data_IF_023235652069
#
_entry.id   IF_023235652069
#
_cell.length_a   1.000
_cell.length_b   1.000
_cell.length_c   1.000
_cell.angle_alpha   90.00
_cell.angle_beta   90.00
_cell.angle_gamma   90.00
#
_symmetry.space_group_name_H-M   'P 1'
#
loop_
_entity.id
_entity.type
_entity.pdbx_description
1 polymer ?
#
# COMPACT_ATOMS: atom_id res chain seq x y z
N UNK A 1 -38.71 41.51 13.47
CA UNK A 1 -38.55 39.52 14.56
C UNK A 1 -39.01 38.30 13.54
N UNK A 2 -40.00 38.18 12.76
CA UNK A 2 -39.96 37.03 12.21
C UNK A 2 -39.09 36.04 11.63
N UNK A 3 -38.47 37.47 10.05
CA UNK A 3 -38.00 36.75 9.78
C UNK A 3 -35.94 36.65 10.13
N UNK A 4 -35.37 37.00 11.13
CA UNK A 4 -34.29 36.93 11.52
C UNK A 4 -34.15 35.60 12.62
N UNK A 5 -35.77 35.29 13.11
CA UNK A 5 -35.79 34.11 13.73
C UNK A 5 -35.83 32.60 12.53
N UNK A 6 -36.16 32.64 11.48
CA UNK A 6 -36.23 31.63 10.28
C UNK A 6 -34.92 31.58 9.87
N UNK A 7 -34.20 32.82 9.39
CA UNK A 7 -32.72 32.28 9.31
C UNK A 7 -31.70 31.76 10.28
N UNK A 8 -32.37 32.11 11.45
CA UNK A 8 -31.35 31.44 12.80
C UNK A 8 -31.88 30.10 13.01
N UNK A 9 -33.04 29.93 13.23
CA UNK A 9 -33.39 28.51 12.62
C UNK A 9 -32.76 27.42 11.39
N UNK A 10 -32.29 28.04 10.06
CA UNK A 10 -32.30 27.32 9.33
C UNK A 10 -30.96 27.19 9.40
N UNK A 11 -30.26 28.59 9.54
CA UNK A 11 -28.74 28.25 9.93
C UNK A 11 -28.33 27.18 11.25
N UNK A 12 -29.32 27.31 12.11
CA UNK A 12 -28.87 25.91 13.12
C UNK A 12 -28.94 24.29 12.76
N UNK A 13 -29.89 24.44 11.88
CA UNK A 13 -30.01 23.24 10.76
C UNK A 13 -29.01 22.53 10.17
N UNK A 14 -28.47 23.75 9.26
CA UNK A 14 -27.62 23.37 8.32
C UNK A 14 -25.92 23.69 8.83
N UNK A 15 -25.69 23.90 10.11
CA UNK A 15 -24.68 23.90 11.11
C UNK A 15 -24.36 22.30 11.24
N UNK A 16 -24.86 21.53 11.53
CA UNK A 16 -24.41 19.97 12.08
C UNK A 16 -23.99 18.89 10.65
N UNK A 17 -25.14 19.84 9.78
CA UNK A 17 -25.09 18.80 8.44
C UNK A 17 -23.57 19.25 7.80
N UNK A 18 -23.01 20.38 7.66
CA UNK A 18 -22.04 21.19 6.84
C UNK A 18 -20.48 20.55 8.00
N UNK A 19 -21.01 20.38 9.12
CA UNK A 19 -19.85 20.01 10.36
C UNK A 19 -19.53 18.89 10.04
N UNK A 20 -20.77 17.62 10.01
CA UNK A 20 -20.64 16.35 9.56
C UNK A 20 -20.02 16.20 8.25
N UNK A 21 -20.21 16.85 7.00
CA UNK A 21 -19.52 16.97 5.84
C UNK A 21 -18.00 17.46 5.60
N UNK A 22 -17.79 18.05 6.55
CA UNK A 22 -16.30 18.59 7.00
C UNK A 22 -15.44 17.29 7.80
N UNK A 23 -16.19 16.73 8.19
CA UNK A 23 -15.59 15.53 9.43
C UNK A 23 -15.36 13.84 7.90
N UNK A 24 -16.17 14.02 7.36
CA UNK A 24 -15.66 13.40 5.91
C UNK A 24 -14.85 13.14 5.18
N UNK A 25 -14.31 14.59 4.49
CA UNK A 25 -13.47 15.19 3.53
C UNK A 25 -12.02 15.08 4.27
N UNK A 26 -11.78 15.19 5.91
CA UNK A 26 -10.82 14.77 6.51
C UNK A 26 -10.40 12.77 6.56
N UNK A 27 -11.33 12.20 6.48
CA UNK A 27 -10.97 11.18 6.70
C UNK A 27 -10.50 9.97 5.61
N UNK A 28 -10.37 10.83 4.13
CA UNK A 28 -9.29 9.92 3.07
C UNK A 28 -7.95 10.35 2.96
N UNK A 29 -7.32 9.48 4.08
CA UNK A 29 -6.30 9.05 4.21
C UNK A 29 -5.14 8.85 3.48
N UNK A 30 -4.44 9.96 2.54
CA UNK A 30 -4.81 8.73 1.58
C UNK A 30 -3.58 7.82 1.48
N UNK A 31 -3.06 6.28 1.31
CA UNK A 31 -2.96 5.52 1.16
C UNK A 31 -1.21 5.73 1.12
N UNK A 32 -0.78 6.26 0.12
CA UNK A 32 0.58 6.64 -0.34
C UNK A 32 1.62 7.28 0.99
N UNK A 33 1.39 7.91 1.52
CA UNK A 33 2.15 8.62 2.59
C UNK A 33 1.95 7.94 4.03
N UNK A 34 1.29 6.62 4.44
CA UNK A 34 1.74 5.84 5.65
C UNK A 34 2.79 4.91 5.15
N UNK A 35 3.35 4.70 3.97
CA UNK A 35 4.70 4.13 3.94
C UNK A 35 5.81 4.80 4.18
N UNK A 36 5.94 6.23 4.62
CA UNK A 36 7.03 6.73 4.53
C UNK A 36 7.17 6.91 6.37
N UNK A 37 6.49 6.56 7.52
CA UNK A 37 7.22 6.38 8.71
C UNK A 37 7.09 5.18 9.55
N UNK A 38 7.91 4.36 9.02
CA UNK A 38 8.08 3.14 9.55
C UNK A 38 8.55 3.07 11.15
N UNK A 39 7.98 2.99 12.13
CA UNK A 39 7.76 2.63 13.43
C UNK A 39 8.26 1.31 13.81
N UNK A 40 9.04 0.55 12.97
CA UNK A 40 9.31 -0.86 13.44
C UNK A 40 10.70 -0.97 12.78
N UNK A 41 11.55 -1.00 13.23
CA UNK A 41 12.77 -1.86 12.78
C UNK A 41 12.60 -3.50 12.34
N UNK A 42 11.99 -3.90 11.39
CA UNK A 42 11.81 -5.12 10.90
C UNK A 42 13.59 -5.84 10.34
N UNK A 43 13.59 -7.13 10.30
CA UNK A 43 14.19 -7.72 9.94
C UNK A 43 14.86 -6.51 8.69
N UNK A 44 16.28 -6.66 7.93
CA UNK A 44 16.46 -5.70 6.88
C UNK A 44 16.33 -4.17 7.13
N UNK A 45 16.11 -3.72 8.34
CA UNK A 45 16.12 -2.12 8.69
C UNK A 45 17.48 -2.03 8.78
N UNK A 46 17.97 -0.93 8.58
CA UNK A 46 19.13 -0.30 8.49
C UNK A 46 19.17 0.46 9.92
N UNK A 47 20.12 -0.20 11.08
CA UNK A 47 19.81 0.73 12.40
C UNK A 47 20.18 2.38 12.14
N UNK A 48 19.56 2.61 13.16
CA UNK A 48 19.96 3.99 13.23
C UNK A 48 21.06 4.88 13.91
N UNK A 49 21.32 6.00 13.75
CA UNK A 49 22.65 6.11 14.47
C UNK A 49 21.73 6.96 16.13
N UNK A 50 22.85 6.65 17.29
CA UNK A 50 22.62 7.10 18.68
C UNK A 50 23.72 7.20 19.28
N UNK A 51 24.15 7.88 20.33
CA UNK A 51 24.61 8.55 20.98
C UNK A 51 24.18 8.61 22.39
N UNK A 52 24.73 7.88 23.31
CA UNK A 52 24.18 7.17 25.10
C UNK A 52 25.86 6.71 25.50
N UNK A 53 25.48 7.02 26.37
CA UNK A 53 26.81 6.74 27.91
C UNK A 53 26.65 5.52 28.45
N UNK A 54 27.75 4.91 28.04
CA UNK A 54 27.82 3.43 28.21
C UNK A 54 28.41 3.79 29.98
N UNK A 55 27.68 3.16 31.16
CA UNK A 55 27.53 3.51 32.48
C UNK A 55 29.05 2.19 32.56
N UNK A 56 29.42 1.65 32.10
CA UNK A 56 30.59 0.91 32.59
C UNK A 56 31.85 1.42 32.85
N UNK A 57 31.74 2.30 31.44
CA UNK A 57 32.84 3.09 31.08
C UNK A 57 32.78 4.55 31.52
N UNK A 58 31.83 5.41 31.64
CA UNK A 58 31.06 6.40 32.06
C UNK A 58 31.79 7.29 30.62
N UNK A 59 31.36 6.75 29.61
CA UNK A 59 31.94 7.22 28.26
C UNK A 59 30.71 7.43 26.98
N UNK A 60 30.75 8.20 26.45
CA UNK A 60 29.97 8.35 25.50
C UNK A 60 30.19 7.45 24.39
N UNK A 61 29.37 7.03 24.10
CA UNK A 61 29.18 5.72 22.76
C UNK A 61 28.44 6.11 21.57
N UNK A 62 29.25 6.18 20.47
CA UNK A 62 27.93 6.28 19.19
C UNK A 62 27.72 4.66 18.34
N UNK A 63 26.72 4.75 18.27
CA UNK A 63 26.47 3.20 17.81
C UNK A 63 27.31 2.85 16.31
N UNK A 64 26.81 3.52 15.16
CA UNK A 64 27.48 3.56 13.80
C UNK A 64 29.45 3.47 13.84
N UNK A 65 29.64 3.32 15.18
CA UNK A 65 30.90 3.71 15.17
C UNK A 65 31.26 1.96 15.46
N UNK A 66 30.29 1.18 15.28
CA UNK A 66 30.57 -0.79 15.76
C UNK A 66 30.65 -1.26 14.51
N UNK A 67 30.28 -0.18 12.81
CA UNK A 67 30.50 -1.08 11.65
C UNK A 67 31.81 -1.49 11.52
N UNK A 68 31.68 -2.70 10.71
CA UNK A 68 32.45 -4.25 10.22
C UNK A 68 32.78 -5.06 11.91
N UNK A 69 31.46 -4.97 13.28
CA UNK A 69 31.33 -5.66 13.95
C UNK A 69 29.86 -6.08 13.79
N UNK A 70 29.33 -7.47 14.28
CA UNK A 70 28.53 -8.30 14.65
C UNK A 70 27.84 -7.53 15.91
N UNK A 71 26.65 -7.03 16.29
CA UNK A 71 26.28 -6.59 17.36
C UNK A 71 24.87 -7.12 17.89
N UNK A 72 25.11 -7.75 18.82
CA UNK A 72 23.64 -8.44 19.77
C UNK A 72 23.23 -7.34 20.73
N UNK A 73 21.71 -6.84 20.37
CA UNK A 73 21.49 -5.87 21.57
C UNK A 73 20.10 -6.22 22.32
N UNK A 74 20.25 -6.43 23.51
CA UNK A 74 18.89 -6.37 24.22
C UNK A 74 18.33 -5.64 24.90
N UNK A 75 17.03 -5.08 25.01
CA UNK A 75 16.13 -4.13 25.69
C UNK A 75 15.55 -5.00 26.92
N UNK A 76 15.57 -4.25 27.90
CA UNK A 76 15.44 -4.76 29.24
C UNK A 76 14.81 -3.59 30.28
N UNK A 77 14.42 -4.10 31.52
CA UNK A 77 14.15 -3.52 32.74
C UNK A 77 14.64 -4.19 34.06
N UNK A 78 15.07 -3.58 35.04
CA UNK A 78 15.86 -4.10 36.19
C UNK A 78 14.49 -4.90 37.10
N UNK A 79 13.66 -4.30 36.92
CA UNK A 79 12.45 -5.18 37.46
C UNK A 79 11.47 -6.30 36.72
N UNK A 80 12.04 -6.49 35.54
CA UNK A 80 11.45 -7.76 34.58
C UNK A 80 11.73 -8.74 34.46
N UNK A 81 10.94 -9.82 35.55
CA UNK A 81 11.85 -11.37 36.11
C UNK A 81 11.84 -12.05 34.35
N UNK A 82 11.76 -12.02 33.87
CA UNK A 82 11.94 -12.65 32.17
C UNK A 82 13.53 -12.21 31.78
N UNK A 83 13.50 -11.02 31.78
CA UNK A 83 14.74 -9.94 31.78
C UNK A 83 15.80 -10.44 32.87
N UNK A 84 15.38 -10.90 34.03
CA UNK A 84 16.68 -11.35 34.98
C UNK A 84 17.13 -12.28 34.49
N UNK A 85 16.40 -13.20 34.21
CA UNK A 85 16.55 -14.70 33.65
C UNK A 85 17.24 -14.83 32.51
N UNK A 86 17.00 -13.86 32.07
CA UNK A 86 17.93 -13.76 30.11
C UNK A 86 19.45 -13.13 30.63
N UNK A 87 19.73 -12.75 31.91
CA UNK A 87 20.99 -12.35 31.99
C UNK A 87 21.69 -13.70 32.19
N UNK A 88 21.44 -14.85 32.35
CA UNK A 88 22.82 -15.73 32.77
C UNK A 88 22.79 -16.39 31.11
N UNK A 89 21.88 -16.12 30.06
CA UNK A 89 22.41 -16.67 28.63
C UNK A 89 23.17 -15.64 28.15
N UNK A 90 23.02 -13.98 28.32
CA UNK A 90 23.68 -13.15 27.45
C UNK A 90 24.94 -13.16 28.21
N UNK A 91 25.29 -13.65 29.70
CA UNK A 91 26.88 -13.83 30.38
C UNK A 91 26.94 -15.09 29.17
N UNK A 92 26.53 -16.13 29.28
CA UNK A 92 27.48 -17.17 28.14
C UNK A 92 27.48 -16.69 26.50
N UNK A 93 26.94 -16.22 26.37
CA UNK A 93 26.85 -15.56 24.65
C UNK A 93 28.21 -14.57 24.80
N UNK A 94 28.66 -13.45 26.22
CA UNK A 94 29.49 -12.87 26.18
C UNK A 94 30.90 -13.76 26.29
N UNK A 95 30.60 -14.75 27.36
CA UNK A 95 31.83 -15.40 27.54
C UNK A 95 32.02 -16.18 26.45
N UNK A 96 31.40 -16.71 25.54
CA UNK A 96 31.65 -17.84 24.47
C UNK A 96 32.37 -16.65 23.62
N UNK A 97 32.09 -15.61 23.00
CA UNK A 97 32.89 -14.63 22.18
C UNK A 97 33.91 -13.63 22.83
N UNK A 98 33.92 -13.83 23.84
CA UNK A 98 35.15 -13.48 24.98
C UNK A 98 36.89 -13.43 24.29
N UNK A 99 37.07 -11.84 23.93
CA UNK A 99 38.17 -12.02 23.09
C UNK A 99 38.27 -11.69 21.66
N UNK A 100 36.80 -12.15 21.05
CA UNK A 100 36.30 -11.69 19.85
C UNK A 100 36.51 -10.41 19.44
N UNK A 101 36.82 -9.33 19.01
CA UNK A 101 36.96 -8.01 18.46
C UNK A 101 35.78 -7.96 17.53
N UNK A 102 35.35 -8.78 16.39
CA UNK A 102 34.49 -8.55 15.20
C UNK A 102 33.07 -8.72 16.39
N UNK A 103 32.65 -8.94 17.06
CA UNK A 103 31.35 -9.65 17.83
C UNK A 103 31.25 -7.88 19.26
N UNK A 104 30.41 -7.94 19.61
CA UNK A 104 29.37 -6.77 20.78
C UNK A 104 27.92 -6.95 21.08
N UNK A 105 28.24 -7.66 22.57
CA UNK A 105 27.28 -7.50 23.21
C UNK A 105 27.29 -6.24 24.16
N UNK A 106 25.44 -5.92 23.89
CA UNK A 106 25.11 -4.70 24.63
C UNK A 106 23.67 -4.68 25.24
N UNK A 107 23.45 -3.86 26.21
CA UNK A 107 21.84 -4.08 27.08
C UNK A 107 21.51 -2.42 27.30
N UNK A 108 20.21 -2.26 26.78
CA UNK A 108 19.77 -1.04 26.68
C UNK A 108 18.09 -0.97 28.03
N UNK A 109 18.40 -0.49 29.01
CA UNK A 109 17.57 -0.04 30.12
C UNK A 109 16.55 0.61 29.43
N UNK A 110 15.45 0.45 29.66
CA UNK A 110 14.35 1.14 29.00
C UNK A 110 13.50 1.59 30.17
N UNK A 111 13.90 1.82 31.09
CA UNK A 111 13.48 2.54 32.45
C UNK A 111 14.07 4.41 32.36
N UNK A 112 13.06 5.25 32.36
CA UNK A 112 13.47 6.60 32.65
C UNK A 112 13.80 6.90 34.05
N UNK A 113 14.81 7.71 34.02
CA UNK A 113 15.52 8.23 35.06
C UNK A 113 14.92 8.41 37.01
N UNK A 114 13.44 8.70 36.26
CA UNK A 114 12.46 8.77 37.36
C UNK A 114 12.23 7.69 38.08
N UNK A 115 11.68 6.58 36.86
CA UNK A 115 11.81 5.15 37.78
C UNK A 115 12.70 4.25 38.45
N UNK A 116 13.54 4.28 37.86
CA UNK A 116 15.61 3.99 38.54
C UNK A 116 16.31 5.11 37.72
N UNK A 117 17.28 4.87 39.04
CA UNK A 117 18.40 5.85 38.97
C UNK A 117 19.56 4.90 38.54
N UNK A 118 20.83 5.91 38.04
CA UNK A 118 21.93 5.28 37.80
C UNK A 118 22.07 4.47 38.45
N UNK A 119 22.53 4.77 39.50
CA UNK A 119 23.22 3.79 40.66
C UNK A 119 22.30 2.51 40.56
N UNK A 120 21.25 2.88 40.55
CA UNK A 120 20.36 1.05 40.86
C UNK A 120 20.33 -0.02 39.34
N UNK A 121 20.80 0.93 38.36
CA UNK A 121 20.93 0.44 36.97
C UNK A 121 22.71 0.15 37.08
N UNK A 122 23.19 0.50 37.95
CA UNK A 122 25.08 -0.18 38.07
C UNK A 122 25.12 -1.11 39.26
N UNK A 123 24.21 -1.19 39.90
CA UNK A 123 23.86 -1.94 41.05
C UNK A 123 22.91 -3.83 40.46
N UNK A 124 22.09 -3.28 40.00
CA UNK A 124 21.74 -4.40 38.77
C UNK A 124 22.61 -4.92 38.17
N UNK A 125 23.49 -4.08 37.75
CA UNK A 125 24.48 -4.93 36.72
C UNK A 125 25.77 -5.29 37.17
N UNK A 126 25.97 -5.11 38.19
CA UNK A 126 26.81 -5.86 39.45
C UNK A 126 26.10 -7.02 40.11
N UNK A 127 24.84 -6.95 39.87
CA UNK A 127 24.41 -8.22 40.63
C UNK A 127 24.29 -9.69 39.37
N UNK A 128 24.02 -9.10 38.44
CA UNK A 128 24.23 -9.80 37.47
C UNK A 128 25.34 -10.35 37.14
N UNK A 129 26.62 -9.79 37.15
CA UNK A 129 27.70 -9.96 36.82
C UNK A 129 27.57 -9.64 35.10
N UNK A 130 26.83 -8.59 34.72
CA UNK A 130 26.78 -7.53 33.49
C UNK A 130 28.28 -7.17 32.97
N UNK A 131 29.14 -7.76 31.94
CA UNK A 131 30.76 -7.21 31.96
C UNK A 131 30.56 -7.17 30.76
N UNK A 132 29.29 -6.81 29.82
CA UNK A 132 29.39 -6.13 28.23
C UNK A 132 28.95 -4.78 28.55
N UNK A 133 28.72 -4.35 27.29
CA UNK A 133 28.44 -2.82 26.93
C UNK A 133 27.14 -2.24 27.68
N UNK A 134 26.54 -1.28 28.74
CA UNK A 134 25.38 -1.09 29.39
C UNK A 134 24.60 0.24 29.26
N UNK A 135 23.62 0.68 28.64
CA UNK A 135 22.78 1.83 28.92
C UNK A 135 21.56 2.07 28.96
N UNK A 136 21.57 3.40 29.56
CA UNK A 136 19.90 3.68 29.53
C UNK A 136 19.32 4.44 28.79
N UNK A 137 18.47 3.87 27.96
CA UNK A 137 17.36 4.44 26.98
C UNK A 137 17.20 6.12 27.75
N UNK A 138 17.69 6.86 26.88
CA UNK A 138 17.37 8.87 26.70
C UNK A 138 17.25 9.61 25.78
N UNK A 139 17.28 8.35 24.45
CA UNK A 139 16.60 8.86 23.23
C UNK A 139 14.99 8.15 22.89
N UNK A 140 14.66 7.49 23.34
CA UNK A 140 13.25 6.78 23.42
C UNK A 140 13.79 5.58 22.23
N UNK A 141 14.51 5.14 22.35
CA UNK A 141 15.22 3.16 21.45
C UNK A 141 13.90 2.66 20.97
N UNK A 142 13.09 2.42 22.54
CA UNK A 142 11.72 1.61 21.93
C UNK A 142 10.35 2.43 20.96
N UNK A 143 10.67 3.23 20.95
CA UNK A 143 9.80 4.04 20.03
C UNK A 143 10.47 3.91 18.54
N UNK A 144 11.79 4.55 18.15
CA UNK A 144 12.89 3.88 17.42
C UNK A 144 12.39 2.51 16.72
N UNK A 145 12.90 1.15 17.36
CA UNK A 145 13.11 -0.20 17.13
C UNK A 145 11.83 -0.68 17.45
N UNK A 146 10.46 0.10 17.75
CA UNK A 146 9.12 -0.78 17.55
C UNK A 146 9.40 -1.39 18.91
N UNK A 147 9.79 -1.87 19.72
CA UNK A 147 9.77 -2.45 21.10
C UNK A 147 9.03 -2.07 22.13
N UNK A 148 7.93 -3.28 21.66
CA UNK A 148 6.55 -3.38 22.73
C UNK A 148 6.33 -4.26 23.88
N UNK A 149 7.26 -4.84 24.05
CA UNK A 149 7.39 -6.21 24.73
C UNK A 149 8.94 -6.07 25.11
N UNK A 150 9.21 -6.52 26.67
CA UNK A 150 10.79 -7.37 27.38
C UNK A 150 10.57 -8.45 27.78
N UNK A 151 11.82 -9.11 27.53
CA UNK A 151 13.03 -8.57 26.90
C UNK A 151 12.79 -8.35 25.28
N UNK A 152 13.47 -8.11 24.55
CA UNK A 152 14.02 -8.23 22.84
C UNK A 152 15.05 -8.34 22.89
N UNK A 153 15.61 -8.94 21.80
CA UNK A 153 16.94 -9.05 21.04
C UNK A 153 16.75 -8.92 19.53
N UNK A 154 18.04 -8.12 19.39
CA UNK A 154 18.10 -7.38 18.10
C UNK A 154 19.82 -8.15 17.71
N UNK A 155 19.95 -8.99 16.43
CA UNK A 155 21.15 -9.29 16.09
C UNK A 155 21.65 -8.02 14.54
N UNK A 156 21.94 -7.36 14.61
CA UNK A 156 23.07 -6.21 13.75
C UNK A 156 24.06 -6.95 12.97
N UNK A 157 23.87 -7.10 11.75
CA UNK A 157 25.36 -7.27 10.59
C UNK A 157 26.05 -6.74 10.47
N UNK A 158 27.57 -6.86 10.26
CA UNK A 158 28.77 -6.10 10.22
C UNK A 158 28.43 -4.53 9.34
N UNK A 159 27.70 -4.61 8.57
CA UNK A 159 26.85 -3.55 7.92
C UNK A 159 25.33 -2.52 8.77
N UNK A 160 25.17 -3.08 9.64
CA UNK A 160 24.34 -2.31 10.58
C UNK A 160 23.06 -2.69 10.34
N UNK A 161 22.44 -3.37 9.59
CA UNK A 161 21.23 -4.03 9.34
C UNK A 161 21.07 -4.79 10.67
N UNK A 162 19.39 -5.06 10.41
CA UNK A 162 18.75 -6.12 11.37
C UNK A 162 19.27 -7.08 10.97
N UNK A 163 19.84 -8.27 11.34
CA UNK A 163 19.89 -9.81 10.83
C UNK A 163 18.27 -10.22 11.47
N UNK A 164 18.38 -10.23 12.89
CA UNK A 164 17.25 -11.07 13.38
C UNK A 164 16.72 -10.50 14.58
N UNK A 165 15.85 -10.29 14.82
CA UNK A 165 15.05 -10.09 16.13
C UNK A 165 14.17 -11.04 16.57
N UNK A 166 13.39 -10.96 17.84
CA UNK A 166 12.76 -11.82 18.59
C UNK A 166 12.47 -11.04 20.28
N UNK A 167 11.23 -11.52 20.57
CA UNK A 167 10.61 -11.24 22.01
C UNK A 167 10.66 -12.10 22.28
N UNK A 168 11.00 -11.95 24.06
CA UNK A 168 11.90 -12.91 24.63
C UNK A 168 12.82 -13.30 24.29
N UNK A 169 13.48 -14.46 24.39
CA UNK A 169 14.90 -14.89 24.62
C UNK A 169 14.65 -16.61 24.04
N UNK A 170 15.62 -16.91 22.74
CA UNK A 170 14.93 -18.62 22.47
C UNK A 170 16.70 -18.91 22.75
N UNK A 171 16.78 -20.07 21.98
CA UNK A 171 18.02 -21.09 22.01
C UNK A 171 19.15 -20.28 22.01
N UNK A 172 20.31 -20.55 23.12
CA UNK A 172 21.40 -19.95 23.06
C UNK A 172 22.21 -20.21 21.43
N UNK A 173 21.86 -21.86 21.45
CA UNK A 173 22.63 -22.21 20.23
C UNK A 173 21.99 -21.67 19.13
N UNK A 174 20.95 -21.33 18.55
CA UNK A 174 20.58 -20.89 17.53
C UNK A 174 21.00 -19.20 17.32
N UNK A 175 20.86 -18.78 18.51
CA UNK A 175 21.49 -17.35 18.61
C UNK A 175 23.17 -17.30 18.17
N UNK A 176 23.74 -18.01 18.99
CA UNK A 176 25.22 -18.40 18.37
C UNK A 176 25.66 -18.78 17.03
N UNK A 177 25.18 -20.06 16.12
CA UNK A 177 24.86 -20.32 14.88
C UNK A 177 24.66 -18.86 14.22
N UNK A 178 23.52 -18.37 13.83
CA UNK A 178 23.21 -16.70 13.45
C UNK A 178 24.65 -15.58 13.84
N UNK A 179 24.79 -15.35 14.84
CA UNK A 179 26.34 -14.84 15.12
C UNK A 179 27.20 -15.17 14.47
N UNK A 180 27.54 -16.83 14.29
CA UNK A 180 29.11 -17.36 14.02
C UNK A 180 28.82 -17.18 12.17
N UNK A 181 27.54 -17.63 11.57
CA UNK A 181 27.83 -17.18 10.31
C UNK A 181 27.98 -15.56 9.97
N UNK A 182 26.95 -14.65 10.46
CA UNK A 182 27.47 -12.97 10.64
C UNK A 182 29.17 -12.91 10.73
N UNK A 183 29.46 -13.73 11.46
CA UNK A 183 31.35 -13.39 11.77
C UNK A 183 32.04 -13.93 10.76
N UNK A 184 31.59 -15.27 10.64
CA UNK A 184 32.78 -15.56 8.74
C UNK A 184 31.70 -15.19 8.03
N UNK A 185 30.78 -14.61 7.79
CA UNK A 185 30.82 -13.44 6.46
C UNK A 185 31.67 -12.52 5.92
N UNK A 186 32.70 -12.80 6.83
CA UNK A 186 34.23 -11.89 6.04
C UNK A 186 34.96 -13.00 5.24
N UNK A 187 35.30 -13.03 4.13
CA UNK A 187 36.53 -13.18 3.08
C UNK A 187 36.07 -13.96 1.61
N UNK A 188 35.20 -14.76 1.33
CA UNK A 188 34.83 -15.89 0.44
C UNK A 188 34.55 -15.32 -0.71
N UNK A 189 33.47 -15.00 -1.04
CA UNK A 189 32.87 -14.95 -2.48
C UNK A 189 31.82 -13.94 -2.55
N UNK A 190 31.41 -12.91 -3.60
CA UNK A 190 30.35 -12.11 -4.16
C UNK A 190 29.02 -12.48 -4.12
N UNK A 191 27.81 -12.75 -3.80
CA UNK A 191 26.93 -13.67 -4.03
C UNK A 191 27.06 -14.11 -5.42
N UNK A 192 26.25 -14.96 -5.85
CA UNK A 192 26.21 -15.55 -7.00
C UNK A 192 24.76 -15.63 -7.14
N UNK A 193 24.05 -14.96 -8.37
CA UNK A 193 22.60 -15.72 -9.41
C UNK A 193 23.49 -16.68 -9.80
N UNK A 194 22.54 -18.02 -9.76
CA UNK A 194 23.23 -19.14 -10.89
C UNK A 194 22.37 -19.14 -11.64
N UNK A 195 20.62 -18.78 -11.98
CA UNK A 195 19.82 -19.11 -13.07
C UNK A 195 18.74 -17.93 -12.89
N UNK A 196 18.77 -17.02 -13.92
CA UNK A 196 17.59 -16.30 -14.06
C UNK A 196 16.87 -16.55 -15.43
N UNK A 197 15.14 -17.21 -15.07
CA UNK A 197 14.66 -17.74 -15.71
C UNK A 197 13.21 -16.96 -15.96
N UNK A 198 13.02 -16.21 -17.37
CA UNK A 198 11.90 -16.33 -17.61
C UNK A 198 10.66 -16.89 -18.01
N UNK A 199 9.24 -17.32 -17.54
CA UNK A 199 8.18 -17.95 -17.81
C UNK A 199 7.88 -17.92 -19.50
N UNK A 200 8.16 -16.70 -20.13
CA UNK A 200 8.45 -16.47 -21.47
C UNK A 200 9.28 -15.90 -22.41
N UNK A 201 9.45 -16.23 -23.61
CA UNK A 201 10.62 -15.69 -24.28
C UNK A 201 10.02 -14.16 -24.52
N UNK A 202 9.03 -13.87 -24.88
CA UNK A 202 7.80 -12.35 -25.33
C UNK A 202 6.71 -12.17 -24.65
N UNK A 203 6.39 -10.80 -24.74
CA UNK A 203 5.22 -10.30 -24.53
C UNK A 203 4.67 -9.33 -25.38
N UNK A 204 3.47 -8.99 -25.23
CA UNK A 204 2.82 -8.25 -25.99
C UNK A 204 1.68 -7.28 -25.19
N UNK A 205 0.66 -6.63 -26.01
CA UNK A 205 -0.11 -5.84 -25.26
C UNK A 205 -1.53 -7.11 -25.09
N UNK A 206 -1.43 -7.39 -25.68
CA UNK A 206 -2.49 -8.85 -25.33
C UNK A 206 -2.46 -9.85 -24.21
N UNK A 207 -0.75 -10.15 -24.01
CA UNK A 207 -0.07 -10.84 -23.12
C UNK A 207 1.17 -9.91 -22.16
N UNK A 208 0.42 -9.22 -21.59
CA UNK A 208 1.35 -7.91 -20.70
C UNK A 208 1.72 -8.08 -19.21
N UNK A 209 1.92 -9.39 -19.26
CA UNK A 209 2.29 -10.38 -17.68
C UNK A 209 3.11 -10.97 -17.71
N UNK A 210 4.70 -11.41 -17.03
CA UNK A 210 5.38 -12.27 -17.54
C UNK A 210 5.73 -12.52 -15.79
N UNK A 211 6.45 -13.48 -15.47
CA UNK A 211 7.58 -14.07 -13.94
C UNK A 211 8.68 -14.08 -14.28
N UNK A 212 9.73 -13.78 -13.96
CA UNK A 212 11.14 -14.13 -13.52
C UNK A 212 11.54 -14.57 -12.37
N UNK A 213 11.92 -15.85 -12.32
CA UNK A 213 12.45 -16.63 -11.53
C UNK A 213 14.42 -16.63 -11.00
N UNK A 214 14.92 -15.71 -10.20
CA UNK A 214 16.49 -16.41 -9.93
C UNK A 214 16.48 -17.20 -8.74
N UNK A 215 17.72 -18.22 -9.16
CA UNK A 215 17.99 -18.87 -8.38
C UNK A 215 19.52 -18.25 -7.35
N UNK A 216 19.19 -18.12 -6.39
CA UNK A 216 20.44 -17.37 -5.62
C UNK A 216 20.96 -18.36 -4.61
N UNK A 217 22.42 -18.38 -4.92
CA UNK A 217 23.19 -19.26 -4.07
C UNK A 217 24.04 -18.13 -3.48
N UNK A 218 23.54 -18.48 -2.06
CA UNK A 218 24.29 -17.27 -0.84
C UNK A 218 23.43 -17.44 0.20
N UNK A 219 24.08 -18.07 1.51
CA UNK A 219 23.18 -18.08 2.88
C UNK A 219 22.78 -17.08 3.27
N UNK A 220 22.95 -16.12 2.93
CA UNK A 220 23.37 -14.68 3.59
C UNK A 220 22.73 -13.36 2.86
N UNK A 221 21.82 -13.84 1.82
CA UNK A 221 21.27 -12.64 0.97
C UNK A 221 20.55 -11.91 2.05
N UNK A 222 20.42 -10.24 2.00
CA UNK A 222 19.62 -9.89 2.70
C UNK A 222 18.75 -8.96 1.77
N UNK A 223 18.88 -8.60 0.60
CA UNK A 223 17.91 -7.70 -0.64
C UNK A 223 18.33 -8.40 -1.56
N UNK A 224 16.72 -8.56 -2.02
CA UNK A 224 17.12 -8.40 -3.64
C UNK A 224 15.84 -7.22 -4.59
N UNK A 225 16.11 -7.12 -5.57
CA UNK A 225 15.74 -6.40 -6.17
C UNK A 225 15.44 -6.39 -7.44
N UNK A 226 14.40 -5.80 -8.54
CA UNK A 226 14.80 -5.73 -9.99
C UNK A 226 14.90 -4.49 -10.10
N UNK A 227 14.86 -3.92 -11.40
CA UNK A 227 15.00 -2.89 -11.90
C UNK A 227 14.92 -3.20 -13.48
N UNK A 228 13.40 -3.02 -14.48
CA UNK A 228 12.99 -3.28 -15.20
C UNK A 228 12.88 -1.75 -16.44
N UNK A 229 13.47 -1.61 -17.34
CA UNK A 229 13.82 -0.23 -18.54
C UNK A 229 13.19 -0.95 -19.55
N UNK A 230 12.05 -0.20 -20.05
CA UNK A 230 11.28 -0.31 -21.48
C UNK A 230 10.60 0.75 -21.86
N UNK A 231 11.84 1.83 -22.77
CA UNK A 231 11.39 3.14 -23.63
C UNK A 231 10.96 4.01 -22.82
N UNK A 232 11.45 4.08 -21.22
CA UNK A 232 11.49 5.78 -20.69
C UNK A 232 10.48 4.75 -19.55
N UNK A 233 9.68 3.91 -19.34
CA UNK A 233 9.12 3.13 -18.63
C UNK A 233 10.03 2.26 -17.56
N UNK A 234 10.43 2.94 -16.40
CA UNK A 234 11.06 1.95 -15.65
C UNK A 234 10.33 2.01 -14.23
N UNK A 235 10.10 0.42 -13.53
CA UNK A 235 9.68 -0.12 -12.45
C UNK A 235 10.57 -1.08 -12.20
N UNK A 236 10.95 -0.82 -10.60
CA UNK A 236 12.24 -1.19 -9.64
C UNK A 236 11.20 -1.54 -8.25
N UNK A 237 11.96 -2.93 -7.62
CA UNK A 237 11.30 -3.08 -6.78
C UNK A 237 12.68 -3.87 -5.35
N UNK A 238 12.40 -3.55 -4.48
CA UNK A 238 13.85 -3.52 -3.27
C UNK A 238 12.82 -4.51 -2.16
N UNK A 239 13.40 -5.68 -1.89
CA UNK A 239 12.46 -6.74 -0.87
C UNK A 239 13.49 -7.30 -0.06
N UNK A 240 13.77 -6.97 1.36
CA UNK A 240 14.20 -7.90 1.93
C UNK A 240 13.71 -9.08 2.39
N UNK A 241 14.62 -10.05 2.25
CA UNK A 241 14.43 -11.51 1.87
C UNK A 241 15.31 -12.05 3.00
N UNK A 242 15.32 -12.31 3.91
CA UNK A 242 16.15 -13.11 4.82
C UNK A 242 15.81 -14.52 4.70
N UNK A 243 17.12 -15.17 3.94
CA UNK A 243 17.24 -16.68 3.92
C UNK A 243 16.67 -17.18 2.62
N UNK A 244 16.06 -16.76 1.79
CA UNK A 244 15.18 -17.73 0.59
C UNK A 244 16.73 -17.21 -0.76
N UNK A 245 16.56 -18.66 -0.87
CA UNK A 245 17.82 -18.95 -2.65
C UNK A 245 16.97 -18.76 -3.58
N UNK A 246 15.54 -18.16 -3.42
CA UNK A 246 14.86 -18.47 -5.00
C UNK A 246 13.57 -17.10 -4.61
N UNK A 247 14.07 -16.36 -5.77
CA UNK A 247 13.18 -15.16 -5.94
C UNK A 247 12.24 -15.30 -6.90
N UNK A 248 11.01 -14.42 -6.72
CA UNK A 248 9.94 -14.74 -7.93
C UNK A 248 9.26 -13.91 -7.98
N UNK A 249 9.29 -12.79 -9.55
CA UNK A 249 9.13 -11.20 -9.59
C UNK A 249 7.87 -11.50 -10.32
N UNK A 250 6.79 -11.26 -10.17
CA UNK A 250 5.49 -10.92 -11.26
C UNK A 250 5.37 -10.09 -11.69
N UNK A 251 5.61 -9.43 -12.73
CA UNK A 251 5.22 -8.20 -13.95
C UNK A 251 4.46 -7.99 -14.28
N UNK A 252 3.43 -7.17 -14.29
CA UNK A 252 2.76 -6.48 -14.93
C UNK A 252 2.42 -5.50 -15.84
N UNK A 253 2.67 -5.38 -17.19
CA UNK A 253 3.09 -3.68 -17.87
C UNK A 253 1.40 -3.51 -18.06
N UNK A 254 1.64 -1.74 -18.25
CA UNK A 254 0.61 -1.29 -18.53
C UNK A 254 0.36 -1.48 -20.45
N UNK A 255 -0.79 -2.14 -20.75
CA UNK A 255 -0.89 -2.31 -22.51
C UNK A 255 -0.25 -0.97 -23.40
N UNK A 256 -0.59 0.12 -22.69
CA UNK A 256 -0.57 1.21 -23.64
C UNK A 256 1.03 1.62 -23.59
N UNK A 257 1.79 1.53 -22.43
CA UNK A 257 2.86 1.30 -22.20
C UNK A 257 4.08 0.60 -23.12
N UNK A 258 3.25 -0.03 -23.09
CA UNK A 258 3.78 -1.85 -24.43
C UNK A 258 3.77 -1.09 -25.87
N UNK A 259 2.46 -0.31 -26.47
CA UNK A 259 2.00 -0.22 -27.30
C UNK A 259 3.24 1.20 -27.60
N UNK A 260 3.23 2.08 -26.92
CA UNK A 260 4.37 3.43 -27.10
C UNK A 260 5.78 2.91 -26.80
N UNK A 261 6.08 1.62 -26.42
CA UNK A 261 7.46 1.18 -26.31
C UNK A 261 7.58 0.96 -28.40
N UNK A 262 6.80 0.35 -28.21
CA UNK A 262 6.83 -0.75 -29.59
C UNK A 262 6.83 0.25 -30.84
N UNK A 263 5.87 1.80 -30.98
CA UNK A 263 5.66 2.66 -31.98
C UNK A 263 7.41 3.24 -31.81
N UNK A 264 8.50 3.60 -30.52
CA UNK A 264 9.59 3.76 -30.44
C UNK A 264 10.41 3.07 -31.36
N UNK A 265 10.37 1.48 -31.96
CA UNK A 265 11.23 1.25 -31.87
C UNK A 265 11.89 -0.34 -31.08
N UNK A 266 11.34 -0.35 -30.23
CA UNK A 266 11.83 -1.05 -28.77
C UNK A 266 11.38 -2.29 -29.19
N UNK A 267 12.46 -3.54 -29.00
CA UNK A 267 12.11 -4.75 -29.75
C UNK A 267 12.12 -5.92 -28.40
N UNK A 268 12.57 -5.21 -27.12
CA UNK A 268 12.80 -6.36 -26.42
C UNK A 268 13.44 -5.17 -24.65
N UNK A 269 12.82 -5.57 -23.56
CA UNK A 269 13.09 -5.30 -22.32
C UNK A 269 14.28 -5.85 -21.89
N UNK A 270 14.77 -5.10 -20.75
CA UNK A 270 16.18 -5.85 -19.97
C UNK A 270 15.43 -5.72 -18.50
N UNK A 271 15.60 -6.85 -17.81
CA UNK A 271 14.99 -7.30 -16.10
C UNK A 271 16.37 -7.27 -15.77
N UNK A 272 16.95 -6.07 -14.89
CA UNK A 272 18.68 -6.42 -13.94
C UNK A 272 17.78 -6.86 -12.95
N UNK A 273 18.31 -8.10 -12.14
CA UNK A 273 18.10 -8.56 -11.02
C UNK A 273 19.49 -8.20 -10.01
N UNK A 274 18.95 -7.11 -9.04
CA UNK A 274 19.85 -6.82 -8.08
C UNK A 274 19.86 -8.44 -6.90
N UNK A 275 20.79 -8.64 -6.27
CA UNK A 275 21.31 -9.28 -5.19
C UNK A 275 22.12 -8.62 -4.21
N UNK A 276 21.66 -8.33 -3.39
CA UNK A 276 22.94 -7.99 -1.99
C UNK A 276 22.99 -8.59 -0.72
N UNK A 277 23.58 -9.10 0.05
CA UNK A 277 24.38 -9.66 1.42
C UNK A 277 24.66 -9.10 2.81
N UNK A 278 24.89 -10.04 3.13
CA UNK A 278 25.06 -8.94 4.76
C UNK A 278 26.28 -8.37 4.60
N UNK A 279 27.13 -8.58 3.54
CA UNK A 279 28.37 -8.06 3.99
C UNK A 279 28.82 -6.50 2.64
N UNK A 280 27.25 -6.30 2.04
CA UNK A 280 27.11 -5.23 1.24
C UNK A 280 27.73 -5.23 -0.03
N UNK A 281 28.22 -7.03 -0.29
CA UNK A 281 28.35 -7.29 -1.93
C UNK A 281 26.89 -7.32 -2.43
N UNK A 282 27.41 -7.06 -3.76
CA UNK A 282 26.29 -7.33 -4.89
C UNK A 282 26.71 -8.15 -5.87
N UNK A 283 25.27 -9.09 -6.18
CA UNK A 283 25.38 -9.27 -7.58
C UNK A 283 24.24 -9.32 -8.70
N UNK A 284 24.98 -8.61 -9.83
CA UNK A 284 23.32 -8.23 -10.85
C UNK A 284 23.41 -9.10 -11.92
N UNK A 285 22.73 -9.93 -12.37
CA UNK A 285 22.55 -10.68 -13.69
C UNK A 285 21.04 -10.05 -14.50
N UNK A 286 21.14 -9.95 -15.80
CA UNK A 286 19.87 -10.11 -16.56
C UNK A 286 19.80 -10.93 -17.45
N UNK A 287 17.89 -10.62 -17.48
CA UNK A 287 17.65 -11.12 -18.42
C UNK A 287 16.94 -10.15 -19.51
N UNK A 288 16.44 -10.48 -20.65
CA UNK A 288 16.15 -9.96 -22.01
C UNK A 288 15.15 -10.49 -22.35
N UNK A 289 13.88 -9.86 -22.51
CA UNK A 289 12.50 -10.62 -23.32
C UNK A 289 12.42 -9.86 -24.22
N UNK A 290 11.47 -10.50 -25.27
CA UNK A 290 11.85 -9.30 -25.92
C UNK A 290 10.07 -9.35 -25.87
N UNK A 291 10.01 -7.95 -27.12
CA UNK A 291 8.38 -7.53 -27.38
C UNK A 291 7.73 -7.90 -28.65
N UNK A 292 6.96 -8.51 -28.64
CA UNK A 292 6.05 -8.75 -29.75
C UNK A 292 5.63 -7.37 -30.17
N UNK A 293 5.79 -6.82 -31.40
CA UNK A 293 5.93 -5.91 -32.22
C UNK A 293 4.24 -5.53 -32.78
N UNK A 294 3.35 -4.68 -31.99
CA UNK A 294 2.61 -4.87 -32.93
C UNK A 294 2.09 -3.53 -33.54
N UNK A 295 1.88 -4.06 -34.59
CA UNK A 295 1.36 -2.66 -35.93
C UNK A 295 0.43 -2.34 -35.64
N UNK A 296 -0.01 -0.92 -35.42
CA UNK A 296 -1.45 -0.66 -35.46
C UNK A 296 -2.12 -0.64 -36.93
N UNK A 297 -3.40 -1.32 -37.19
CA UNK A 297 -3.94 -2.22 -38.13
C UNK A 297 -5.03 -1.05 -38.54
N UNK A 298 -6.11 -0.67 -38.18
CA UNK A 298 -7.31 -0.02 -37.85
C UNK A 298 -7.45 1.01 -36.85
N UNK A 299 -8.67 1.45 -36.64
CA UNK A 299 -9.63 3.01 -35.30
C UNK A 299 -10.63 1.01 -35.10
N UNK A 300 -10.50 1.08 -33.69
CA UNK A 300 -11.72 0.41 -32.88
C UNK A 300 -13.23 0.87 -33.85
N UNK A 301 -13.63 -0.27 -33.59
CA UNK A 301 -15.48 0.11 -34.45
C UNK A 301 -16.18 0.13 -33.14
N UNK A 302 -17.66 0.58 -33.40
CA UNK A 302 -18.70 0.78 -32.37
C UNK A 302 -19.80 1.10 -33.02
N UNK A 303 -20.31 0.47 -32.97
CA UNK A 303 -22.09 0.21 -33.30
C UNK A 303 -23.16 -0.19 -31.70
N UNK A 304 -24.35 0.78 -31.95
CA UNK A 304 -24.45 0.43 -30.64
C UNK A 304 -26.06 -0.24 -31.43
N UNK A 305 -26.05 -1.83 -31.13
CA UNK A 305 -26.86 -2.87 -31.48
C UNK A 305 -28.26 -2.89 -31.06
N UNK A 306 -28.77 -2.63 -29.42
CA UNK A 306 -29.98 -2.36 -29.18
C UNK A 306 -30.22 -1.69 -28.07
N UNK A 307 -31.57 -1.06 -28.03
CA UNK A 307 -31.61 0.16 -26.60
C UNK A 307 -33.06 -0.65 -26.06
N UNK A 308 -33.40 -1.06 -24.99
CA UNK A 308 -34.28 -1.76 -24.16
C UNK A 308 -34.52 -1.03 -23.19
N UNK A 309 -35.77 -1.13 -23.22
CA UNK A 309 -36.71 -0.32 -22.28
C UNK A 309 -37.36 -1.23 -21.37
N UNK A 310 -36.79 -1.93 -19.73
CA UNK A 310 -36.99 -3.28 -19.24
C UNK A 310 -37.81 -2.78 -17.62
N UNK A 311 -38.59 -1.92 -17.63
CA UNK A 311 -39.24 -1.32 -16.24
C UNK A 311 -39.83 -0.24 -16.02
N UNK A 312 -40.98 0.57 -16.46
CA UNK A 312 -41.31 1.95 -15.86
C UNK A 312 -42.21 2.17 -14.30
N UNK A 313 -41.78 1.08 -13.69
CA UNK A 313 -42.86 0.88 -12.25
C UNK A 313 -42.02 2.16 -11.16
N UNK A 314 -40.76 2.54 -11.53
CA UNK A 314 -39.80 3.24 -10.74
C UNK A 314 -38.89 4.38 -11.41
N UNK A 315 -39.51 4.90 -12.64
CA UNK A 315 -38.90 5.64 -13.39
C UNK A 315 -38.80 4.81 -14.55
N UNK A 316 -38.25 5.10 -15.92
CA UNK A 316 -37.79 3.82 -16.86
C UNK A 316 -36.45 3.70 -16.68
N UNK A 317 -36.18 2.66 -17.05
CA UNK A 317 -35.26 1.82 -16.95
C UNK A 317 -34.93 1.39 -18.58
N UNK A 318 -33.45 2.01 -18.92
CA UNK A 318 -33.18 2.08 -20.52
C UNK A 318 -31.50 0.63 -20.16
N UNK A 319 -31.30 -0.18 -20.69
CA UNK A 319 -29.83 -1.12 -21.08
C UNK A 319 -29.67 -0.37 -22.37
N UNK A 320 -28.36 -0.19 -22.78
CA UNK A 320 -27.88 0.49 -23.81
C UNK A 320 -26.83 -0.71 -23.89
N UNK A 321 -26.73 -1.24 -25.34
CA UNK A 321 -26.13 -2.70 -25.60
C UNK A 321 -25.07 -2.16 -27.37
N UNK A 322 -24.09 -1.93 -26.71
CA UNK A 322 -23.21 -1.87 -28.22
C UNK A 322 -22.26 -2.86 -28.59
N UNK A 323 -21.83 -3.09 -29.52
CA UNK A 323 -21.12 -4.20 -29.88
C UNK A 323 -19.68 -3.10 -30.57
N UNK A 324 -18.31 -3.31 -30.25
CA UNK A 324 -16.93 -2.75 -30.01
C UNK A 324 -15.92 -3.57 -29.93
N UNK A 325 -15.63 -3.85 -31.52
CA UNK A 325 -14.48 -4.60 -32.43
C UNK A 325 -13.19 -3.44 -32.24
N UNK A 326 -12.43 -3.99 -31.59
CA UNK A 326 -10.98 -3.52 -31.78
C UNK A 326 -9.90 -4.88 -31.93
N UNK A 327 -8.84 -4.69 -32.43
CA UNK A 327 -7.11 -5.26 -32.85
C UNK A 327 -5.98 -5.14 -31.77
N UNK A 328 -6.23 -3.72 -31.39
CA UNK A 328 -5.69 -3.13 -30.58
C UNK A 328 -6.06 -3.02 -28.38
N UNK A 329 -6.61 -4.04 -28.33
CA UNK A 329 -7.21 -4.09 -26.75
C UNK A 329 -8.03 -2.63 -26.62
N UNK A 330 -9.23 -3.10 -26.13
CA UNK A 330 -9.96 -1.68 -25.36
C UNK A 330 -9.78 -1.22 -23.91
N UNK A 331 -9.32 -0.10 -23.64
CA UNK A 331 -8.93 1.02 -22.46
C UNK A 331 -10.17 1.53 -22.20
N UNK A 332 -10.98 1.77 -22.84
CA UNK A 332 -12.18 2.48 -22.20
C UNK A 332 -13.23 2.59 -23.38
N UNK A 333 -14.77 2.59 -22.49
CA UNK A 333 -15.89 2.28 -23.30
C UNK A 333 -16.67 2.60 -22.39
N UNK A 334 -17.40 3.90 -23.30
CA UNK A 334 -18.37 4.41 -22.45
C UNK A 334 -19.76 4.81 -23.28
N UNK A 335 -20.55 5.10 -22.04
CA UNK A 335 -22.06 5.52 -23.10
C UNK A 335 -22.32 7.13 -22.50
N UNK A 336 -22.34 7.48 -23.42
CA UNK A 336 -23.13 9.18 -22.87
C UNK A 336 -24.74 8.99 -23.35
N UNK A 337 -25.97 9.78 -21.86
CA UNK A 337 -27.15 10.08 -22.77
C UNK A 337 -27.58 11.41 -22.86
N UNK A 338 -27.96 11.61 -23.65
CA UNK A 338 -28.49 13.20 -23.80
C UNK A 338 -30.22 13.00 -23.73
N UNK A 339 -30.62 13.62 -22.91
CA UNK A 339 -32.21 14.14 -22.75
C UNK A 339 -32.91 15.48 -23.88
N UNK A 340 -32.98 15.60 -24.91
CA UNK A 340 -33.90 16.86 -25.37
C UNK A 340 -32.38 17.11 -25.75
N UNK A 341 -31.01 16.78 -25.64
CA UNK A 341 -30.22 17.69 -26.01
C UNK A 341 -28.75 18.26 -25.07
N UNK A 342 -29.85 17.78 -23.53
CA UNK A 342 -28.78 18.40 -22.20
C UNK A 342 -28.40 16.62 -22.17
N UNK A 343 -26.91 16.94 -21.48
CA UNK A 343 -26.05 15.83 -20.70
C UNK A 343 -26.47 15.39 -19.73
N UNK A 344 -26.39 14.54 -19.48
CA UNK A 344 -27.88 13.26 -18.60
C UNK A 344 -26.67 12.59 -18.11
N UNK A 345 -26.10 11.50 -18.32
CA UNK A 345 -25.04 10.71 -17.82
C UNK A 345 -23.80 10.48 -18.88
N UNK A 346 -22.66 10.26 -17.82
CA UNK A 346 -21.66 9.36 -18.44
C UNK A 346 -21.14 8.32 -17.89
N UNK A 347 -21.12 7.17 -18.34
CA UNK A 347 -20.71 5.27 -17.22
C UNK A 347 -20.04 4.83 -18.44
N UNK A 348 -19.08 4.33 -17.52
CA UNK A 348 -18.34 3.15 -18.21
C UNK A 348 -19.29 1.59 -18.77
N UNK A 349 -19.34 1.50 -19.55
CA UNK A 349 -19.71 -0.01 -20.81
C UNK A 349 -19.03 -1.08 -19.26
N UNK A 350 -19.81 -2.38 -19.33
CA UNK A 350 -19.16 -3.46 -18.95
C UNK A 350 -19.01 -3.84 -19.89
N UNK A 351 -18.24 -5.28 -20.21
CA UNK A 351 -18.52 -6.14 -21.14
C UNK A 351 -19.87 -7.57 -21.00
N UNK A 352 -20.36 -8.16 -21.51
CA UNK A 352 -20.87 -8.84 -21.13
C UNK A 352 -20.86 -10.07 -22.43
N UNK A 353 -19.66 -10.00 -23.58
CA UNK A 353 -19.32 -11.14 -24.23
C UNK A 353 -18.30 -10.66 -25.37
N UNK A 354 -17.36 -11.22 -25.81
CA UNK A 354 -16.75 -11.18 -26.75
C UNK A 354 -16.48 -9.55 -26.78
N UNK A 355 -17.64 -9.31 -27.93
CA UNK A 355 -16.76 -7.57 -28.62
C UNK A 355 -18.59 -6.82 -27.99
N UNK A 356 -19.29 -7.64 -26.94
CA UNK A 356 -20.35 -6.53 -26.79
C UNK A 356 -20.43 -6.60 -25.32
N UNK A 357 -21.11 -5.30 -25.01
CA UNK A 357 -20.75 -4.76 -23.77
C UNK A 357 -22.48 -3.84 -23.50
N UNK A 358 -22.66 -3.89 -22.44
CA UNK A 358 -23.86 -3.27 -21.89
C UNK A 358 -24.16 -2.23 -20.64
N UNK A 359 -24.39 -1.36 -20.58
CA UNK A 359 -24.91 -0.27 -18.92
C UNK A 359 -26.86 -0.69 -18.84
N UNK A 360 -26.91 -0.73 -17.75
CA UNK A 360 -28.21 -0.17 -17.65
C UNK A 360 -28.60 1.03 -16.56
N UNK A 361 -29.51 1.86 -17.40
CA UNK A 361 -29.58 3.12 -16.20
C UNK A 361 -31.17 2.96 -15.94
N UNK A 362 -31.25 2.85 -14.89
CA UNK A 362 -32.45 3.03 -13.58
C UNK A 362 -33.07 4.65 -13.49
N UNK A 363 -34.45 4.63 -13.50
CA UNK A 363 -35.21 5.04 -13.05
C UNK A 363 -35.12 6.77 -14.24
N UNK A 364 -34.89 6.80 -15.05
CA UNK A 364 -34.74 7.76 -16.32
C UNK A 364 -36.18 8.59 -16.04
N UNK A 365 -36.09 9.72 -15.65
CA UNK A 365 -37.19 10.60 -15.96
C UNK A 365 -37.89 10.98 -17.35
N UNK A 366 -38.28 10.32 -17.58
CA UNK A 366 -38.67 10.68 -19.11
C UNK A 366 -40.04 10.57 -20.00
N UNK A 367 -40.88 11.14 -20.54
CA UNK A 367 -42.01 11.19 -21.19
C UNK A 367 -42.32 10.31 -22.27
N UNK A 368 -42.82 9.63 -22.63
CA UNK A 368 -43.30 8.76 -24.11
C UNK A 368 -42.80 10.05 -25.31
N UNK A 369 -42.18 9.85 -26.13
CA UNK A 369 -42.01 10.56 -27.23
C UNK A 369 -40.62 11.26 -26.95
N UNK A 370 -40.05 11.16 -25.65
CA UNK A 370 -39.12 12.37 -25.53
C UNK A 370 -37.95 11.39 -26.82
N UNK A 371 -37.15 12.26 -27.08
CA UNK A 371 -35.85 11.49 -27.43
C UNK A 371 -34.42 11.66 -26.61
N UNK A 372 -34.28 10.47 -26.69
CA UNK A 372 -32.82 10.28 -26.42
C UNK A 372 -31.80 9.85 -27.33
N UNK A 373 -30.56 10.64 -26.83
CA UNK A 373 -29.65 10.88 -27.69
C UNK A 373 -28.28 9.54 -26.98
N UNK A 374 -28.09 8.84 -27.40
CA UNK A 374 -27.32 8.15 -26.83
C UNK A 374 -26.06 7.93 -27.19
N UNK A 375 -24.99 8.33 -27.15
CA UNK A 375 -23.14 8.15 -27.40
C UNK A 375 -22.77 7.14 -26.80
N UNK A 376 -21.67 5.84 -27.52
CA UNK A 376 -21.25 5.10 -27.15
C UNK A 376 -19.71 5.81 -28.01
N UNK A 377 -18.85 5.65 -26.90
CA UNK A 377 -17.71 5.79 -27.26
C UNK A 377 -16.25 4.59 -27.06
N UNK A 378 -15.58 3.99 -27.72
CA UNK A 378 -14.43 3.13 -27.51
C UNK A 378 -13.07 3.88 -27.79
N UNK A 379 -11.90 3.39 -26.68
CA UNK A 379 -10.64 3.84 -27.24
C UNK A 379 -10.40 2.60 -27.02
N UNK A 380 -8.92 2.45 -27.60
CA UNK A 380 -8.08 1.53 -27.71
C UNK A 380 -6.49 1.74 -27.43
N UNK A 381 -5.76 1.03 -26.47
CA UNK A 381 -4.35 1.65 -26.49
C UNK A 381 -3.73 2.58 -26.90
N UNK A 382 -3.79 3.27 -28.58
CA UNK A 382 -3.44 4.00 -29.06
C UNK A 382 -4.24 4.94 -29.12
N UNK A 383 -5.12 5.11 -28.53
CA UNK A 383 -5.75 6.82 -27.81
C UNK A 383 -6.64 6.69 -29.23
N UNK A 384 -7.01 5.86 -29.83
CA UNK A 384 -7.97 6.22 -30.99
C UNK A 384 -9.61 5.80 -30.38
N UNK A 385 -10.24 6.86 -30.66
CA UNK A 385 -11.37 6.91 -30.56
C UNK A 385 -12.28 6.43 -31.77
N UNK A 386 -13.11 5.68 -31.19
CA UNK A 386 -14.16 5.37 -32.56
C UNK A 386 -15.87 5.43 -31.30
N UNK A 387 -16.64 6.39 -32.41
CA UNK A 387 -17.87 6.67 -31.50
C UNK A 387 -19.40 6.34 -32.41
N UNK A 388 -20.44 5.86 -32.12
CA UNK A 388 -21.77 5.77 -32.48
C UNK A 388 -22.88 6.36 -31.60
N UNK A 389 -23.89 7.28 -32.51
CA UNK A 389 -24.34 7.85 -31.69
C UNK A 389 -25.95 7.51 -32.45
N UNK A 390 -26.88 7.14 -31.76
CA UNK A 390 -28.23 6.68 -32.10
C UNK A 390 -29.60 8.15 -30.78
N UNK A 391 -30.47 7.78 -31.59
CA UNK A 391 -31.05 8.65 -31.48
C UNK A 391 -32.46 7.80 -30.55
N UNK A 392 -33.20 7.72 -29.82
CA UNK A 392 -33.80 6.55 -29.82
C UNK A 392 -35.61 7.43 -29.26
N UNK A 393 -36.30 7.00 -29.45
CA UNK A 393 -37.78 7.10 -29.14
C UNK A 393 -38.25 6.38 -27.94
N UNK A 394 -38.62 7.12 -26.65
CA UNK A 394 -39.38 6.59 -26.15
C UNK A 394 -40.69 6.41 -25.72
N UNK A 395 -40.72 4.68 -26.02
CA UNK A 395 -41.66 4.10 -26.34
C UNK A 395 -43.13 3.90 -25.19
N UNK A 396 -42.51 3.44 -24.33
CA UNK A 396 -43.26 3.44 -22.65
C UNK A 396 -43.02 4.93 -21.93
N UNK A 397 -43.86 5.36 -21.07
CA UNK A 397 -43.81 6.53 -20.23
C UNK A 397 -43.65 5.54 -18.87
N UNK A 398 -42.64 6.81 -18.32
CA UNK A 398 -42.45 6.87 -16.94
C UNK A 398 -43.72 5.87 -15.73
N UNK A 399 -43.69 5.09 -15.06
CA UNK A 399 -44.77 4.85 -15.00
C UNK A 399 -44.56 5.47 -13.19
N UNK A 400 -45.24 5.95 -12.63
CA UNK A 400 -45.44 6.37 -11.23
C UNK A 400 -44.99 7.74 -11.14
N UNK A 401 -45.82 9.45 -11.49
CA UNK A 401 -45.40 10.27 -10.81
C UNK A 401 -45.66 10.01 -9.55
N UNK A 402 -45.16 9.86 -8.40
CA UNK A 402 -45.60 10.45 -7.73
C UNK A 402 -46.10 11.51 -7.05
N UNK A 403 -47.26 11.79 -7.13
CA UNK A 403 -47.89 13.35 -6.44
C UNK A 403 -47.58 13.47 -5.32
N UNK A 404 -46.61 14.94 -5.41
CA UNK A 404 -46.22 15.73 -4.36
C UNK A 404 -46.57 15.00 -3.07
N UNK A 405 -45.65 15.14 -2.46
CA UNK A 405 -44.89 15.26 -1.21
C UNK A 405 -46.34 14.90 0.10
N UNK A 406 -46.24 14.45 0.75
CA UNK A 406 -46.17 14.64 1.94
C UNK A 406 -47.54 15.74 2.63
N UNK A 407 -48.24 16.39 2.05
CA UNK A 407 -49.45 17.18 2.32
C UNK A 407 -50.56 16.41 3.10
N UNK A 408 -50.79 15.27 2.90
CA UNK A 408 -51.59 14.74 3.66
C UNK A 408 -51.49 14.81 5.04
N UNK A 409 -50.18 14.43 5.38
CA UNK A 409 -50.10 14.00 7.16
C UNK A 409 -49.21 15.07 7.52
N UNK A 410 -48.86 16.38 6.86
CA UNK A 410 -49.04 17.87 7.14
C UNK A 410 -50.30 18.17 7.46
N UNK A 411 -51.42 18.08 6.98
CA UNK A 411 -52.71 18.51 7.20
C UNK A 411 -53.18 18.36 8.34
N UNK A 412 -53.26 16.61 8.54
CA UNK A 412 -53.87 16.64 9.68
C UNK A 412 -53.63 17.09 10.82
N UNK A 413 -51.99 17.63 10.80
CA UNK A 413 -51.42 17.81 12.01
C UNK A 413 -52.09 19.46 12.65
N UNK A 414 -52.44 20.43 11.38
CA UNK A 414 -53.06 21.97 11.60
C UNK A 414 -54.45 22.33 12.22
N UNK A 415 -55.19 20.94 12.02
CA UNK A 415 -56.77 20.96 12.73
C UNK A 415 -56.95 21.36 13.98
N UNK A 416 -55.98 21.24 14.77
CA UNK A 416 -55.87 21.12 16.38
C UNK A 416 -55.12 22.81 16.75
N UNK A 417 -55.89 23.73 16.40
CA UNK A 417 -55.56 24.59 16.94
C UNK A 417 -56.71 25.50 17.66
N UNK A 418 -56.83 25.57 19.39
CA UNK A 418 -57.93 25.57 20.13
C UNK A 418 -58.22 27.10 19.90
N UNK A 419 -59.95 27.68 19.63
CA UNK A 419 -60.34 28.83 19.70
C UNK A 419 -60.23 29.50 20.59
N UNK A 420 -59.65 31.03 19.81
CA UNK A 420 -59.15 32.16 21.50
C UNK A 420 -60.41 32.57 21.41
N UNK A 421 -61.00 32.85 22.48
CA UNK A 421 -62.62 33.53 22.86
C UNK A 421 -61.68 34.86 23.56
N UNK A 422 -61.59 35.61 23.18
CA UNK A 422 -61.23 37.28 23.86
C UNK A 422 -62.68 37.41 24.68
N UNK A 423 -62.95 37.64 25.82
CA UNK A 423 -63.68 38.71 26.52
C UNK A 423 -63.73 39.63 26.54
N UNK A 424 -64.24 41.18 26.02
CA UNK A 424 -64.08 42.30 26.18
C UNK A 424 -63.81 43.11 27.41
N UNK A 425 -63.02 43.99 27.25
CA UNK A 425 -63.03 45.07 28.70
C UNK A 425 -64.49 45.96 28.39
N UNK A 426 -64.97 45.98 29.51
CA UNK A 426 -65.27 47.33 30.17
C UNK A 426 -65.31 47.78 30.97
#
# INVERSE_FOLDING_TARGET
MKRQKILFLIALLITPMILSFIQIESAVKDPIVEVMTSKVIHNGAQAIDWNLEDIMSDTNFTFLSLAGKVVMMDFFATWCGPCIAAMSLLREINDHYSGNSDFVLMSIDLETAAAASETALEAFASNNNMNWKIFRDTVNMDDYYGIEFIPTLIIFSKTQYVYYSEIGMSGISDLIDMVDDLLALSDTTDPVINEIESDKTSFSVLDNRFQIMANVTDENIRHVGYELEMGGYSDFTDFWVPSTNLVDFEFVIDPATIYEATQLGITNTTVDVLVEDFADRTATENITIDIDNMVDMEHPTVSITDIIETDATFGQNIEVIATITDDLLLVDAAVEILLNGDSYKLDALELVSDDTYSIKYYGLVVEKGDILTVNVTGEDVAGKIAFDELNYSVTASAGISLPIILASTFLAGLIILPIRRIRTRK
#
